data_IF_819731896855
#
_entry.id   IF_819731896855
#
_cell.length_a   1.000
_cell.length_b   1.000
_cell.length_c   1.000
_cell.angle_alpha   90.00
_cell.angle_beta   90.00
_cell.angle_gamma   90.00
#
_symmetry.space_group_name_H-M   'P 1'
#
loop_
_entity.id
_entity.type
_entity.pdbx_description
1 polymer ?
#
# COMPACT_ATOMS: atom_id res chain seq x y z
N UNK A 1 -12.19 48.75 42.68
CA UNK A 1 -11.95 48.28 40.93
C UNK A 1 -12.06 46.77 40.77
N UNK A 2 -12.86 46.01 40.31
CA UNK A 2 -12.62 44.83 40.32
C UNK A 2 -12.35 44.60 38.96
N UNK A 3 -10.98 43.49 38.67
CA UNK A 3 -10.43 43.26 37.88
C UNK A 3 -11.22 42.25 37.23
N UNK A 4 -12.18 41.90 36.39
CA UNK A 4 -12.36 40.58 35.64
C UNK A 4 -11.63 39.95 34.75
N UNK A 5 -10.81 39.20 35.20
CA UNK A 5 -9.67 38.23 34.46
C UNK A 5 -11.22 37.27 33.73
N UNK A 6 -10.90 37.54 32.80
CA UNK A 6 -11.45 36.12 31.51
C UNK A 6 -10.88 35.50 31.62
N UNK A 7 -11.41 34.30 31.79
CA UNK A 7 -10.11 33.09 31.56
C UNK A 7 -10.13 32.55 29.94
N UNK A 8 -8.79 32.55 29.35
CA UNK A 8 -9.01 32.55 27.76
C UNK A 8 -8.89 31.01 27.52
N UNK A 9 -10.15 30.55 27.79
CA UNK A 9 -9.52 29.05 26.96
C UNK A 9 -10.03 28.71 25.93
N UNK A 10 -8.14 28.98 26.10
CA UNK A 10 -7.59 27.91 24.48
C UNK A 10 -7.83 26.71 24.49
N UNK A 11 -9.15 26.45 23.70
CA UNK A 11 -9.40 25.19 23.16
C UNK A 11 -8.43 24.75 21.97
N UNK A 12 -7.62 24.34 22.55
CA UNK A 12 -6.49 23.14 21.82
C UNK A 12 -7.37 22.30 21.01
N UNK A 13 -7.92 22.74 19.48
CA UNK A 13 -8.38 21.81 18.42
C UNK A 13 -7.42 20.72 17.84
N UNK A 14 -7.03 19.83 19.16
CA UNK A 14 -6.30 18.76 18.42
C UNK A 14 -7.30 17.73 17.31
N UNK A 15 -7.42 18.22 16.42
CA UNK A 15 -8.04 17.53 15.35
C UNK A 15 -6.94 15.83 15.45
N UNK A 16 -8.02 14.84 14.85
CA UNK A 16 -6.89 13.59 14.09
C UNK A 16 -5.98 13.92 13.48
N UNK A 17 -4.84 13.52 13.79
CA UNK A 17 -3.95 13.60 12.70
C UNK A 17 -4.07 12.26 11.59
N UNK A 18 -5.08 12.61 10.61
CA UNK A 18 -5.43 11.98 9.41
C UNK A 18 -4.43 11.57 8.65
N UNK A 19 -3.38 10.44 9.00
CA UNK A 19 -2.15 9.48 8.14
C UNK A 19 -3.22 10.05 6.54
N UNK A 20 -2.41 10.62 5.47
CA UNK A 20 -2.82 10.68 4.01
C UNK A 20 -2.47 9.72 3.61
N UNK A 21 -3.62 8.78 2.90
CA UNK A 21 -3.68 7.38 1.90
C UNK A 21 -2.39 7.22 1.23
N UNK A 22 -2.15 6.07 0.88
CA UNK A 22 -1.08 6.11 -0.02
C UNK A 22 -1.60 5.24 -1.29
N UNK A 23 -1.78 5.78 -2.81
CA UNK A 23 -2.04 4.87 -3.62
C UNK A 23 -0.51 4.49 -4.53
N UNK A 24 -1.52 2.81 -4.42
CA UNK A 24 -0.40 1.92 -4.92
C UNK A 24 -1.16 1.12 -6.03
N UNK A 25 -0.16 1.55 -7.31
CA UNK A 25 -0.22 0.65 -8.50
C UNK A 25 0.65 0.05 -8.93
N UNK A 26 0.69 -1.21 -9.67
CA UNK A 26 1.60 -2.34 -9.71
C UNK A 26 1.02 -3.08 -10.81
N UNK A 27 2.26 -3.18 -11.36
CA UNK A 27 1.94 -4.33 -12.57
C UNK A 27 2.59 -5.52 -12.22
N UNK A 28 2.14 -6.93 -12.11
CA UNK A 28 2.90 -8.21 -11.85
C UNK A 28 2.75 -9.03 -13.26
N UNK A 29 4.22 -10.00 -13.30
CA UNK A 29 3.66 -11.00 -14.22
C UNK A 29 5.13 -10.34 -15.38
N UNK A 30 5.47 -11.11 -16.14
CA UNK A 30 6.47 -10.95 -17.03
C UNK A 30 5.89 -10.00 -18.26
N UNK A 31 4.45 -10.32 -18.59
CA UNK A 31 4.12 -8.68 -19.50
C UNK A 31 3.04 -8.20 -18.80
N UNK A 32 3.14 -8.19 -17.82
CA UNK A 32 2.23 -6.98 -16.87
C UNK A 32 0.73 -7.71 -17.00
N UNK A 33 0.51 -9.07 -17.33
CA UNK A 33 -0.57 -9.27 -16.65
C UNK A 33 -1.93 -8.71 -15.84
N UNK A 34 -1.46 -8.46 -14.64
CA UNK A 34 -1.81 -8.55 -13.45
C UNK A 34 -1.69 -6.84 -12.89
N UNK A 35 -3.28 -6.53 -12.92
CA UNK A 35 -2.71 -4.69 -12.65
C UNK A 35 -3.33 -5.00 -10.92
N UNK A 36 -2.22 -4.57 -10.53
CA UNK A 36 -2.39 -4.36 -8.61
C UNK A 36 -3.08 -2.78 -8.34
N UNK A 37 -4.21 -2.39 -7.73
CA UNK A 37 -4.42 -1.25 -6.98
C UNK A 37 -4.16 -1.76 -5.46
N UNK A 38 -3.68 -0.44 -5.22
CA UNK A 38 -4.45 -0.53 -3.18
C UNK A 38 -4.20 1.14 -2.40
N UNK A 39 -5.23 0.84 -1.67
CA UNK A 39 -5.26 2.25 -1.07
C UNK A 39 -4.60 2.25 0.70
N UNK A 40 -3.45 2.57 0.86
CA UNK A 40 -2.90 1.77 2.08
C UNK A 40 -3.07 2.93 3.27
N UNK A 41 -3.19 2.85 4.39
CA UNK A 41 -2.56 4.09 5.24
C UNK A 41 -1.88 3.43 6.13
N UNK A 42 -1.48 4.52 6.89
CA UNK A 42 0.28 4.27 7.83
C UNK A 42 -0.46 4.21 9.21
N UNK A 43 0.00 2.77 9.58
CA UNK A 43 -0.40 2.16 10.93
C UNK A 43 -0.02 3.23 12.20
N UNK A 44 -0.54 2.89 13.14
CA UNK A 44 0.26 3.62 14.10
C UNK A 44 1.23 3.10 14.77
N UNK A 45 1.75 2.09 14.42
CA UNK A 45 3.62 1.69 15.08
C UNK A 45 3.99 2.72 14.39
N UNK A 46 5.35 2.79 15.46
CA UNK A 46 6.39 4.10 15.11
C UNK A 46 7.05 3.00 13.78
N UNK A 47 7.31 4.09 12.57
CA UNK A 47 8.11 3.53 11.38
C UNK A 47 6.84 3.70 10.28
N UNK A 48 7.48 3.56 8.83
CA UNK A 48 6.82 4.02 7.85
C UNK A 48 6.07 2.72 7.02
N UNK A 49 5.06 2.35 7.94
CA UNK A 49 4.04 0.89 7.55
C UNK A 49 3.07 1.28 7.65
N UNK A 50 2.75 0.90 6.30
CA UNK A 50 1.02 1.24 5.75
C UNK A 50 0.44 0.14 5.74
N UNK A 51 -0.49 -0.06 5.37
CA UNK A 51 -1.51 -1.51 5.23
C UNK A 51 -3.17 -0.86 4.72
N UNK A 52 -3.38 -1.98 4.06
CA UNK A 52 -5.28 -1.18 3.06
C UNK A 52 -5.62 -2.52 2.22
N UNK A 53 -6.68 -2.22 2.06
CA UNK A 53 -7.24 -2.90 0.78
C UNK A 53 -6.61 -3.00 -0.31
N UNK A 54 -6.73 -4.09 -1.15
CA UNK A 54 -5.95 -4.51 -2.64
C UNK A 54 -6.72 -5.36 -3.16
N UNK A 55 -6.84 -4.48 -4.57
CA UNK A 55 -7.39 -5.50 -5.52
C UNK A 55 -6.26 -6.08 -6.69
N UNK A 56 -6.59 -7.12 -7.23
CA UNK A 56 -5.87 -7.21 -8.57
C UNK A 56 -6.46 -7.78 -9.61
N UNK A 57 -6.35 -7.22 -10.74
CA UNK A 57 -7.12 -7.52 -12.17
C UNK A 57 -6.53 -8.12 -13.09
N UNK A 58 -6.84 -9.31 -13.93
CA UNK A 58 -6.15 -9.79 -14.38
C UNK A 58 -6.22 -9.22 -15.89
N UNK A 59 -5.51 -8.35 -16.31
CA UNK A 59 -5.77 -7.54 -17.57
C UNK A 59 -5.39 -8.14 -18.66
N UNK A 60 -4.59 -9.15 -19.06
CA UNK A 60 -4.11 -9.74 -20.01
C UNK A 60 -5.45 -11.10 -21.16
N UNK A 61 -5.65 -11.18 -20.23
CA UNK A 61 -7.01 -12.26 -20.80
C UNK A 61 -8.24 -11.31 -20.43
N UNK A 62 -9.06 -11.00 -22.25
CA UNK A 62 -10.47 -11.34 -22.54
C UNK A 62 -11.51 -12.10 -22.43
N UNK A 63 -12.14 -11.91 -20.94
CA UNK A 63 -13.49 -12.94 -20.52
C UNK A 63 -14.39 -12.56 -20.87
N UNK A 64 -15.60 -12.97 -21.34
CA UNK A 64 -16.59 -12.42 -21.33
C UNK A 64 -17.11 -11.58 -20.12
N UNK A 65 -16.97 -12.57 -18.98
CA UNK A 65 -17.64 -11.49 -17.66
C UNK A 65 -16.92 -10.53 -17.63
N UNK A 66 -15.65 -10.17 -18.38
CA UNK A 66 -14.64 -9.13 -18.21
C UNK A 66 -13.35 -9.64 -17.10
N UNK A 67 -12.35 -8.78 -17.28
CA UNK A 67 -11.07 -9.07 -16.42
C UNK A 67 -11.58 -10.06 -14.98
N UNK A 68 -10.80 -10.98 -14.51
CA UNK A 68 -10.74 -11.38 -13.24
C UNK A 68 -10.52 -10.64 -12.44
N UNK A 69 -10.99 -10.68 -11.18
CA UNK A 69 -10.61 -9.79 -10.37
C UNK A 69 -10.73 -10.29 -8.95
N UNK A 70 -9.36 -10.01 -8.05
CA UNK A 70 -9.16 -10.56 -6.58
C UNK A 70 -9.31 -9.56 -5.61
N UNK A 71 -9.77 -9.80 -4.45
CA UNK A 71 -9.35 -8.91 -3.27
C UNK A 71 -8.56 -9.38 -2.36
N UNK A 72 -8.20 -8.63 -1.85
CA UNK A 72 -7.27 -9.04 -0.50
C UNK A 72 -6.66 -7.64 0.31
N UNK A 73 -5.71 -7.61 0.82
CA UNK A 73 -4.94 -6.73 1.56
C UNK A 73 -3.13 -6.75 1.63
N UNK A 74 -3.31 -5.63 1.63
CA UNK A 74 -1.72 -5.37 1.25
C UNK A 74 -1.00 -4.27 2.80
N UNK A 75 0.03 -5.00 3.20
CA UNK A 75 1.49 -4.12 4.00
C UNK A 75 2.68 -4.14 3.21
N UNK A 76 2.81 -2.82 3.38
CA UNK A 76 4.40 -2.71 2.84
C UNK A 76 4.91 -1.25 4.32
N UNK A 77 6.17 -1.82 3.71
CA UNK A 77 7.23 -1.10 4.81
C UNK A 77 7.81 -0.08 4.37
N UNK A 78 8.60 1.28 3.65
CA UNK A 78 9.06 2.10 3.28
C UNK A 78 10.08 2.32 4.03
N UNK A 79 11.21 1.76 3.32
CA UNK A 79 12.79 2.14 3.89
C UNK A 79 13.02 3.54 3.13
N UNK A 80 13.48 4.58 3.97
CA UNK A 80 13.87 6.18 3.55
C UNK A 80 15.59 5.74 3.06
N UNK A 81 16.02 5.52 4.39
CA UNK A 81 17.35 5.20 4.05
C UNK A 81 18.02 4.26 2.58
N UNK A 82 17.33 3.30 2.40
CA UNK A 82 17.59 2.01 1.68
C UNK A 82 17.00 2.42 0.08
N UNK A 83 16.10 3.03 0.18
CA UNK A 83 15.16 3.47 -1.19
C UNK A 83 14.29 2.02 -1.38
N UNK A 84 14.23 1.05 -0.31
CA UNK A 84 13.64 -0.15 -0.13
C UNK A 84 12.01 -0.41 0.33
N UNK A 85 11.19 -1.11 -0.65
CA UNK A 85 9.84 -1.80 -0.21
C UNK A 85 10.05 -2.80 -0.19
N UNK A 86 9.34 -3.51 1.24
CA UNK A 86 8.90 -4.54 1.77
C UNK A 86 7.05 -4.79 1.52
N UNK A 87 6.90 -5.64 1.03
CA UNK A 87 5.66 -5.48 1.25
C UNK A 87 4.79 -7.12 1.34
N UNK A 88 3.47 -7.15 1.73
CA UNK A 88 3.17 -8.54 2.11
C UNK A 88 1.72 -8.38 1.63
N UNK A 89 1.46 -9.24 0.90
CA UNK A 89 0.42 -9.38 -0.01
C UNK A 89 -0.63 -10.65 -0.01
N UNK A 90 -1.85 -10.10 0.97
CA UNK A 90 -2.68 -11.77 0.77
C UNK A 90 -3.59 -11.60 0.12
N UNK A 91 -4.31 -12.36 -0.61
CA UNK A 91 -5.22 -12.84 -1.38
C UNK A 91 -5.88 -14.18 -1.21
N UNK A 92 -7.06 -14.42 -0.90
CA UNK A 92 -7.58 -15.77 -0.84
C UNK A 92 -6.89 -16.62 0.17
N UNK A 93 -6.54 -15.73 1.22
CA UNK A 93 -5.29 -16.91 2.23
C UNK A 93 -4.28 -17.43 1.81
N UNK A 94 -4.04 -16.88 1.27
CA UNK A 94 -2.92 -16.67 0.34
C UNK A 94 -1.75 -15.83 0.69
N UNK A 95 -0.51 -15.63 1.13
CA UNK A 95 0.27 -14.82 1.68
C UNK A 95 1.18 -14.77 0.96
N UNK A 96 1.77 -13.54 0.04
CA UNK A 96 2.93 -13.40 -0.73
C UNK A 96 4.14 -12.53 -0.42
N UNK A 97 4.83 -12.59 -0.48
CA UNK A 97 5.99 -11.59 -0.01
C UNK A 97 6.45 -10.72 -0.95
N UNK A 98 6.86 -9.48 -1.31
CA UNK A 98 6.96 -8.44 -1.94
C UNK A 98 8.95 -7.92 -1.23
N UNK A 99 9.94 -7.50 -2.45
CA UNK A 99 10.93 -7.08 -1.97
C UNK A 99 11.35 -6.08 -3.57
N UNK A 100 11.35 -4.86 -3.27
CA UNK A 100 12.09 -4.11 -4.50
C UNK A 100 12.70 -3.03 -4.10
N UNK A 101 13.16 -2.18 -4.76
CA UNK A 101 14.12 -0.88 -4.79
C UNK A 101 13.54 -0.01 -5.67
N UNK A 102 13.61 0.81 -5.17
CA UNK A 102 13.66 2.31 -5.92
C UNK A 102 14.24 2.72 -6.97
N UNK A 103 14.07 2.87 -8.03
CA UNK A 103 14.58 3.71 -8.92
C UNK A 103 13.32 4.69 -9.78
N UNK A 104 13.30 4.52 -11.16
CA UNK A 104 11.71 5.49 -11.23
C UNK A 104 10.78 4.95 -10.74
N UNK A 105 10.60 3.47 -10.23
CA UNK A 105 9.65 3.14 -9.70
C UNK A 105 10.01 1.89 -9.07
N UNK A 106 9.46 0.96 -7.67
CA UNK A 106 9.92 -0.15 -7.02
C UNK A 106 9.81 -1.43 -8.15
N UNK A 107 11.30 -1.72 -8.25
CA UNK A 107 11.19 -3.08 -9.05
C UNK A 107 11.69 -4.42 -8.26
N UNK A 108 10.95 -5.19 -8.46
CA UNK A 108 11.39 -6.40 -7.67
C UNK A 108 10.68 -7.44 -7.94
N UNK A 109 10.44 -8.39 -6.77
CA UNK A 109 10.18 -9.62 -7.02
C UNK A 109 8.78 -10.22 -6.05
N UNK A 110 8.00 -10.77 -6.72
CA UNK A 110 6.74 -11.48 -6.04
C UNK A 110 6.82 -12.60 -5.44
N UNK A 111 7.34 -13.11 -4.36
CA UNK A 111 6.98 -14.95 -4.01
C UNK A 111 5.90 -15.21 -3.11
N UNK A 112 5.54 -15.98 -3.66
CA UNK A 112 3.88 -16.80 -3.44
C UNK A 112 4.84 -18.13 -3.09
N UNK A 113 3.34 -18.71 -1.65
CA UNK A 113 4.08 -20.07 -1.80
C UNK A 113 3.47 -21.15 -3.01
N UNK A 114 4.24 -22.15 -3.21
CA UNK A 114 3.59 -22.63 -4.57
C UNK A 114 4.19 -22.56 -5.88
N UNK A 115 4.37 -21.33 -5.79
CA UNK A 115 4.97 -20.86 -7.76
C UNK A 115 5.95 -20.10 -7.47
N UNK A 116 6.65 -20.30 -9.03
CA UNK A 116 7.17 -19.21 -8.90
C UNK A 116 7.35 -17.84 -8.87
N UNK A 117 8.45 -17.39 -8.47
CA UNK A 117 8.15 -15.94 -8.41
C UNK A 117 8.57 -15.08 -9.59
N UNK A 118 7.97 -14.03 -9.29
CA UNK A 118 6.92 -12.96 -10.44
C UNK A 118 7.87 -12.10 -10.32
N UNK A 119 7.78 -11.42 -11.61
CA UNK A 119 8.72 -9.68 -11.33
C UNK A 119 7.21 -8.97 -10.99
N UNK A 120 7.25 -7.94 -10.40
CA UNK A 120 6.33 -6.66 -10.01
C UNK A 120 6.83 -5.13 -9.58
N UNK A 121 6.22 -4.24 -10.66
CA UNK A 121 6.77 -2.87 -10.62
C UNK A 121 5.63 -2.28 -9.90
N UNK A 122 6.10 -1.39 -8.92
CA UNK A 122 5.12 -1.26 -8.12
C UNK A 122 5.47 0.83 -8.01
N UNK A 123 4.76 1.46 -8.30
CA UNK A 123 4.74 3.13 -8.40
C UNK A 123 3.58 3.37 -6.53
N UNK A 124 3.84 4.14 -6.06
CA UNK A 124 3.54 4.77 -4.76
C UNK A 124 3.14 5.85 -5.20
N UNK A 125 2.19 6.93 -5.24
CA UNK A 125 1.57 8.11 -4.90
C UNK A 125 1.30 9.05 -3.95
#
# INVERSE_FOLDING_TARGET
MRALALPIVLSAFAGPVQAQPLEVIGYSGYLGEWELTATVTATASPGKTYSGPLMMKHVGLCTQDGPEERTGEMRLELSASSSRMEATISIAGVECSYSGRLSDSYTGTLTCPDREAVPLRIWVK
#
